data_IF_125385552360
#
_entry.id   IF_125385552360
#
_cell.length_a   1.000
_cell.length_b   1.000
_cell.length_c   1.000
_cell.angle_alpha   90.00
_cell.angle_beta   90.00
_cell.angle_gamma   90.00
#
_symmetry.space_group_name_H-M   'P 1'
#
loop_
_entity.id
_entity.type
_entity.pdbx_description
1 polymer ?
#
# COMPACT_ATOMS: atom_id res chain seq x y z
N UNK A 1 -24.17 -56.81 24.57
CA UNK A 1 -22.40 -56.59 24.01
C UNK A 1 -23.23 -55.84 22.65
N UNK A 2 -22.89 -54.65 22.32
CA UNK A 2 -23.06 -53.94 21.33
C UNK A 2 -21.57 -54.42 20.13
N UNK A 3 -21.60 -55.04 19.01
CA UNK A 3 -20.74 -55.15 18.56
C UNK A 3 -19.76 -53.68 17.78
N UNK A 4 -18.71 -53.20 18.05
CA UNK A 4 -17.91 -52.10 17.92
C UNK A 4 -17.09 -53.03 16.41
N UNK A 5 -17.88 -52.32 15.78
CA UNK A 5 -17.55 -52.46 14.07
C UNK A 5 -16.29 -51.77 14.13
N UNK A 6 -14.81 -52.04 13.77
CA UNK A 6 -14.09 -51.63 13.40
C UNK A 6 -14.12 -50.89 11.83
N UNK A 7 -13.24 -49.74 11.44
CA UNK A 7 -12.75 -49.27 10.62
C UNK A 7 -12.17 -50.64 9.59
N UNK A 8 -12.68 -50.39 8.07
CA UNK A 8 -11.89 -51.13 7.38
C UNK A 8 -10.92 -50.69 6.60
N UNK A 9 -9.99 -51.60 6.19
CA UNK A 9 -8.53 -51.03 5.68
C UNK A 9 -9.43 -50.38 4.20
N UNK A 10 -10.41 -50.98 3.47
CA UNK A 10 -10.86 -50.08 2.04
C UNK A 10 -11.16 -48.59 2.52
N UNK A 11 -11.60 -48.68 3.84
CA UNK A 11 -12.79 -47.46 4.06
C UNK A 11 -11.59 -46.47 4.28
N UNK A 12 -10.38 -46.80 5.20
CA UNK A 12 -9.51 -46.03 5.08
C UNK A 12 -8.74 -45.06 3.82
N UNK A 13 -8.49 -46.60 2.53
CA UNK A 13 -8.16 -46.44 1.23
C UNK A 13 -8.73 -45.21 0.68
N UNK A 14 -10.21 -45.44 0.87
CA UNK A 14 -11.01 -44.25 -0.06
C UNK A 14 -10.71 -42.94 0.09
N UNK A 15 -11.01 -43.11 1.79
CA UNK A 15 -10.66 -41.52 2.55
C UNK A 15 -9.52 -40.72 1.93
N UNK A 16 -8.38 -41.46 1.99
CA UNK A 16 -6.57 -40.92 1.93
C UNK A 16 -6.89 -41.03 0.11
N UNK A 17 -7.60 -41.32 -0.65
CA UNK A 17 -7.59 -40.88 -1.73
C UNK A 17 -8.52 -39.86 -2.65
N UNK A 18 -9.33 -39.66 -1.46
CA UNK A 18 -10.61 -38.62 -1.33
C UNK A 18 -9.20 -37.35 -1.02
N UNK A 19 -8.51 -36.97 0.25
CA UNK A 19 -7.70 -36.87 1.03
C UNK A 19 -6.52 -35.93 -0.05
N UNK A 20 -5.74 -37.26 -0.74
CA UNK A 20 -4.86 -36.69 -1.57
C UNK A 20 -5.89 -35.96 -2.94
N UNK A 21 -6.80 -36.05 -3.35
CA UNK A 21 -7.01 -36.14 -4.99
C UNK A 21 -7.97 -33.98 -3.95
N UNK A 22 -8.10 -33.95 -3.21
CA UNK A 22 -8.35 -32.07 -2.60
C UNK A 22 -7.65 -31.64 -2.63
N UNK A 23 -6.39 -32.03 -1.85
CA UNK A 23 -4.84 -31.80 -1.33
C UNK A 23 -4.30 -30.92 -2.82
N UNK A 24 -4.41 -32.09 -4.01
CA UNK A 24 -4.08 -31.53 -5.82
C UNK A 24 -4.99 -30.06 -6.16
N UNK A 25 -6.47 -30.04 -5.84
CA UNK A 25 -7.00 -29.06 -6.46
C UNK A 25 -6.69 -27.66 -5.65
N UNK A 26 -6.49 -27.48 -4.14
CA UNK A 26 -5.98 -26.45 -3.60
C UNK A 26 -5.26 -25.86 -2.95
N UNK A 27 -3.68 -26.69 -4.17
CA UNK A 27 -2.51 -26.05 -3.65
C UNK A 27 -2.13 -24.63 -4.80
N UNK A 28 -2.95 -24.41 -5.48
CA UNK A 28 -2.46 -23.44 -6.54
C UNK A 28 -3.33 -22.01 -6.45
N UNK A 29 -4.30 -22.09 -5.67
CA UNK A 29 -5.06 -20.69 -6.32
C UNK A 29 -4.40 -19.89 -5.00
N UNK A 30 -3.66 -19.54 -4.34
CA UNK A 30 -3.66 -18.21 -2.65
C UNK A 30 -2.55 -17.69 -3.22
N UNK A 31 -1.14 -17.95 -3.78
CA UNK A 31 0.14 -17.42 -4.15
C UNK A 31 -0.45 -15.99 -4.69
N UNK A 32 -0.61 -16.26 -6.18
CA UNK A 32 -1.25 -14.62 -7.05
C UNK A 32 -1.74 -13.53 -6.72
N UNK A 33 -3.00 -13.71 -5.88
CA UNK A 33 -3.77 -13.30 -5.19
C UNK A 33 -3.32 -12.68 -4.35
N UNK A 34 -2.17 -12.75 -3.29
CA UNK A 34 -1.71 -11.59 -2.33
C UNK A 34 -0.91 -10.44 -3.11
N UNK A 35 -0.11 -10.98 -4.49
CA UNK A 35 0.31 -9.78 -4.85
C UNK A 35 -0.03 -8.98 -5.07
N UNK A 36 -1.30 -9.36 -5.70
CA UNK A 36 -2.28 -8.21 -6.39
C UNK A 36 -3.06 -7.06 -5.60
N UNK A 37 -2.94 -7.78 -4.28
CA UNK A 37 -3.87 -7.12 -3.49
C UNK A 37 -3.08 -6.02 -2.65
N UNK A 38 -1.84 -6.40 -2.38
CA UNK A 38 -0.62 -5.52 -2.18
C UNK A 38 -0.35 -3.96 -3.01
N UNK A 39 -0.55 -4.34 -4.59
CA UNK A 39 -0.49 -3.51 -5.46
C UNK A 39 -1.69 -2.71 -5.44
N UNK A 40 -3.28 -3.13 -5.39
CA UNK A 40 -4.30 -2.57 -5.46
C UNK A 40 -4.34 -1.95 -3.73
N UNK A 41 -3.60 -2.45 -2.80
CA UNK A 41 -3.43 -1.31 -1.18
C UNK A 41 -2.82 -0.30 -1.70
N UNK A 42 -1.23 -0.51 -2.18
CA UNK A 42 -0.26 0.42 -2.65
C UNK A 42 -1.35 1.98 -3.34
N UNK A 43 -1.81 1.27 -4.43
CA UNK A 43 -2.17 2.08 -5.02
C UNK A 43 -3.83 3.39 -4.16
N UNK A 44 -4.21 2.49 -3.37
CA UNK A 44 -5.72 3.22 -2.82
C UNK A 44 -4.52 4.42 -1.87
N UNK A 45 -3.88 3.99 -0.96
CA UNK A 45 -2.50 4.41 -0.13
C UNK A 45 -2.10 5.73 -1.19
N UNK A 46 -1.50 5.48 -2.06
CA UNK A 46 -1.02 6.82 -3.08
C UNK A 46 -2.37 7.76 -2.86
N UNK A 47 -3.79 7.30 -3.83
CA UNK A 47 -4.74 8.34 -3.71
C UNK A 47 -4.92 8.89 -2.49
N UNK A 48 -5.33 8.25 -1.41
CA UNK A 48 -5.16 8.89 0.02
C UNK A 48 -4.33 9.92 0.12
N UNK A 49 -3.25 9.82 0.13
CA UNK A 49 -2.08 10.63 -0.24
C UNK A 49 -2.15 11.89 -1.41
N UNK A 50 -2.38 11.72 -2.26
CA UNK A 50 -2.97 13.04 -2.94
C UNK A 50 -3.74 13.74 -3.07
N UNK A 51 -5.13 12.81 -1.83
CA UNK A 51 -6.38 13.74 -1.86
C UNK A 51 -6.11 14.65 -0.70
N UNK A 52 -5.13 14.09 0.42
CA UNK A 52 -4.32 15.07 1.89
C UNK A 52 -3.80 16.19 1.24
N UNK A 53 -2.83 15.95 0.13
CA UNK A 53 -1.46 16.97 -1.14
C UNK A 53 -2.71 17.64 -1.43
N UNK A 54 -3.59 17.67 -2.10
CA UNK A 54 -4.76 18.22 -2.62
C UNK A 54 -5.40 19.40 -1.99
N UNK A 55 -5.86 18.76 -0.30
CA UNK A 55 -5.87 19.43 0.52
C UNK A 55 -5.58 20.51 1.29
N UNK A 56 -4.09 20.08 1.24
CA UNK A 56 -2.63 21.19 1.52
C UNK A 56 -2.62 22.54 0.89
N UNK A 57 -2.62 21.98 -0.74
CA UNK A 57 -2.35 22.79 -1.80
C UNK A 57 -4.00 23.83 -1.85
N UNK A 58 -5.11 23.43 -1.33
CA UNK A 58 -6.18 24.18 -1.45
C UNK A 58 -5.89 25.38 -0.43
N UNK A 59 -5.55 24.99 1.06
CA UNK A 59 -5.47 26.01 1.90
C UNK A 59 -4.39 26.42 1.97
N UNK A 60 -3.40 26.18 1.59
CA UNK A 60 -2.09 26.91 2.09
C UNK A 60 -1.30 27.69 0.40
N UNK A 61 -1.81 27.15 -0.87
CA UNK A 61 -1.76 27.56 -2.49
C UNK A 61 -0.68 26.81 -2.62
N UNK A 62 0.27 25.93 -2.43
CA UNK A 62 1.03 25.12 -2.53
C UNK A 62 1.18 23.84 -2.20
N UNK A 63 2.15 22.76 -3.01
CA UNK A 63 2.18 21.22 -2.50
C UNK A 63 3.57 21.70 -1.16
N UNK A 64 3.72 20.77 -0.48
CA UNK A 64 4.71 20.80 0.07
C UNK A 64 6.13 20.51 -0.45
N UNK A 65 7.47 21.04 -0.04
CA UNK A 65 8.84 21.17 -0.61
C UNK A 65 9.25 19.27 -0.55
N UNK A 66 9.87 18.93 -1.42
CA UNK A 66 10.50 17.37 -1.14
C UNK A 66 11.06 17.65 0.01
N UNK A 67 12.20 18.31 0.61
CA UNK A 67 12.61 18.31 2.10
C UNK A 67 11.73 18.37 3.01
N UNK A 68 10.59 18.66 2.85
CA UNK A 68 9.28 18.37 3.98
C UNK A 68 8.65 17.44 3.72
N UNK A 69 8.71 16.79 2.88
CA UNK A 69 8.33 15.45 2.75
C UNK A 69 6.51 15.38 2.90
N UNK A 70 6.43 14.30 3.09
CA UNK A 70 4.80 13.52 3.16
C UNK A 70 4.54 13.75 4.97
N UNK A 71 5.36 14.37 5.67
CA UNK A 71 5.47 14.25 6.86
C UNK A 71 4.54 15.81 7.04
N UNK A 72 4.84 16.55 6.53
CA UNK A 72 3.84 17.80 5.92
C UNK A 72 2.86 17.99 5.93
N UNK A 73 2.13 16.71 5.82
CA UNK A 73 0.16 16.25 5.40
C UNK A 73 -0.16 15.77 7.31
N UNK A 74 0.82 15.66 8.16
CA UNK A 74 0.55 15.10 9.27
C UNK A 74 0.91 16.11 10.68
N UNK A 75 2.26 16.79 10.44
CA UNK A 75 2.51 17.87 11.44
C UNK A 75 3.13 18.94 10.14
N UNK A 76 2.43 19.95 11.05
CA UNK A 76 3.20 21.37 10.38
C UNK A 76 4.22 21.53 10.07
N UNK A 77 5.17 21.70 8.77
CA UNK A 77 6.64 21.94 8.94
C UNK A 77 6.85 23.09 9.26
N UNK A 78 8.30 23.51 10.06
CA UNK A 78 8.68 24.26 10.00
C UNK A 78 9.80 24.73 9.49
N UNK A 79 10.26 23.58 8.63
CA UNK A 79 11.35 24.20 7.31
C UNK A 79 11.06 24.28 6.67
N UNK A 80 11.93 25.43 5.46
CA UNK A 80 11.37 25.94 3.98
C UNK A 80 10.28 27.00 4.29
N UNK A 81 9.61 26.80 3.30
CA UNK A 81 7.86 27.19 3.07
C UNK A 81 6.95 26.68 4.05
N UNK A 82 6.78 27.81 5.20
CA UNK A 82 5.90 27.57 6.33
C UNK A 82 4.87 27.94 5.60
N UNK A 83 3.10 26.79 5.33
CA UNK A 83 1.78 27.17 5.46
C UNK A 83 1.31 27.78 6.47
N UNK A 84 0.25 29.21 5.62
CA UNK A 84 -0.01 30.26 6.52
C UNK A 84 -1.35 29.42 7.16
N UNK A 85 -2.49 28.78 6.60
CA UNK A 85 -3.53 28.02 6.70
C UNK A 85 -3.30 27.15 7.36
N UNK A 86 -2.39 26.52 8.13
CA UNK A 86 -2.16 24.81 8.34
C UNK A 86 -3.37 24.50 9.04
N UNK A 87 -4.05 23.29 8.81
CA UNK A 87 -4.98 22.79 9.52
C UNK A 87 -4.89 22.25 10.76
N UNK A 88 -5.63 22.41 11.86
CA UNK A 88 -4.84 22.16 13.25
C UNK A 88 -5.21 20.38 13.26
N UNK A 89 -5.40 19.35 12.76
CA UNK A 89 -5.70 18.24 12.39
C UNK A 89 -4.69 17.42 11.70
N UNK A 90 -3.91 18.38 10.37
CA UNK A 90 -3.68 17.89 9.65
C UNK A 90 -4.27 17.24 8.23
N UNK A 91 -3.78 16.65 7.72
CA UNK A 91 -4.31 16.43 6.16
C UNK A 91 -4.41 14.82 5.89
N UNK A 92 -3.58 14.27 6.64
CA UNK A 92 -3.73 12.65 6.88
C UNK A 92 -4.41 12.42 7.81
N UNK A 93 -5.18 10.70 7.90
CA UNK A 93 -5.31 10.38 9.11
C UNK A 93 -4.21 9.58 9.45
N UNK A 94 -3.93 9.38 10.58
CA UNK A 94 -3.05 9.18 11.96
C UNK A 94 -2.04 9.99 12.34
N UNK A 95 -0.97 9.26 12.51
CA UNK A 95 0.23 10.29 13.09
C UNK A 95 1.34 10.24 12.57
N UNK A 96 0.99 9.31 11.58
CA UNK A 96 2.49 8.34 10.57
C UNK A 96 1.48 8.18 9.06
N UNK A 97 2.94 8.32 8.15
CA UNK A 97 2.76 8.48 6.90
C UNK A 97 2.34 6.78 6.37
N UNK A 98 1.35 6.67 5.84
CA UNK A 98 1.10 5.03 5.90
C UNK A 98 2.08 4.38 5.04
N UNK A 99 2.34 3.49 4.91
CA UNK A 99 3.63 2.41 4.51
C UNK A 99 2.71 1.76 2.83
N UNK A 100 3.30 1.12 2.11
CA UNK A 100 2.79 0.53 0.82
C UNK A 100 2.64 -0.79 1.56
N UNK A 101 1.92 -1.45 0.04
CA UNK A 101 1.72 -2.65 0.30
C UNK A 101 2.55 -3.57 0.79
N UNK A 102 4.27 -3.60 0.14
CA UNK A 102 5.52 -4.27 0.84
C UNK A 102 6.04 -3.73 2.19
N UNK A 103 5.51 -2.87 3.19
CA UNK A 103 5.76 -1.86 4.52
C UNK A 103 6.83 -1.37 3.88
N UNK A 104 7.26 -0.49 2.61
CA UNK A 104 8.14 -0.04 2.43
C UNK A 104 7.70 1.73 2.53
N UNK A 105 8.57 2.56 2.99
CA UNK A 105 7.94 4.13 2.92
C UNK A 105 7.74 4.87 1.31
N UNK A 106 7.28 5.58 0.94
CA UNK A 106 7.13 6.31 0.24
C UNK A 106 7.41 7.46 -0.17
N UNK A 107 8.54 7.33 -1.32
CA UNK A 107 9.36 8.43 -1.93
C UNK A 107 8.41 9.49 -2.73
N UNK A 108 8.69 10.63 -1.99
CA UNK A 108 8.01 11.64 -2.24
C UNK A 108 8.94 12.70 -2.88
N UNK A 109 8.32 13.22 -4.12
CA UNK A 109 9.30 14.02 -5.34
C UNK A 109 7.93 15.46 -5.41
N UNK A 110 8.07 16.34 -4.44
CA UNK A 110 7.48 17.99 -4.64
C UNK A 110 8.02 18.85 -5.88
N UNK A 111 7.05 19.37 -5.75
CA UNK A 111 7.26 20.67 -7.14
C UNK A 111 8.23 21.11 -6.99
N UNK A 112 8.76 21.61 -8.33
CA UNK A 112 10.36 22.35 -8.87
C UNK A 112 9.96 23.70 -8.35
N UNK A 113 11.08 24.45 -7.80
CA UNK A 113 11.29 26.02 -7.01
C UNK A 113 10.35 26.92 -7.61
N UNK A 114 9.43 26.73 -8.55
CA UNK A 114 8.44 27.32 -9.33
C UNK A 114 7.03 26.94 -8.74
N UNK A 115 6.57 26.42 -8.09
CA UNK A 115 5.59 26.18 -7.10
C UNK A 115 4.10 25.86 -7.16
N UNK A 116 4.27 26.06 -8.80
CA UNK A 116 3.28 25.13 -9.63
C UNK A 116 3.58 23.67 -10.16
N UNK A 117 4.73 23.35 -9.94
CA UNK A 117 5.00 22.30 -10.67
C UNK A 117 4.03 20.83 -10.22
N UNK A 118 4.20 19.72 -10.71
CA UNK A 118 3.66 18.36 -11.02
C UNK A 118 4.12 18.33 -9.20
N UNK A 119 3.71 16.94 -8.27
CA UNK A 119 4.05 16.37 -7.48
C UNK A 119 4.55 14.54 -8.27
N UNK A 120 4.97 14.07 -7.59
CA UNK A 120 4.56 12.18 -7.80
C UNK A 120 5.49 11.61 -6.39
N UNK A 121 4.60 10.68 -6.51
CA UNK A 121 4.93 9.69 -5.06
C UNK A 121 5.37 8.44 -5.82
N UNK A 122 5.95 8.02 -4.93
CA UNK A 122 6.98 6.39 -5.36
C UNK A 122 6.70 5.36 -4.36
N UNK A 123 6.46 4.21 -5.00
CA UNK A 123 6.44 3.01 -3.91
C UNK A 123 7.54 2.19 -5.24
N UNK A 124 8.44 2.01 -3.97
CA UNK A 124 9.85 1.08 -4.58
C UNK A 124 9.28 -0.43 -4.50
N UNK A 125 7.49 -0.68 -4.91
CA UNK A 125 7.26 -2.09 -5.13
C UNK A 125 7.59 -3.21 -4.14
N UNK A 126 8.15 -4.67 -5.17
CA UNK A 126 8.22 -5.50 -3.89
C UNK A 126 10.01 -5.80 -3.74
N UNK A 127 10.55 -5.32 -4.73
CA UNK A 127 12.03 -5.34 -4.59
C UNK A 127 12.62 -4.37 -3.53
N UNK A 128 12.14 -3.29 -3.60
CA UNK A 128 12.51 -1.85 -2.46
C UNK A 128 13.88 -1.17 -3.13
N UNK A 129 13.82 -1.75 -4.77
CA UNK A 129 15.17 -0.63 -5.49
C UNK A 129 14.04 0.48 -6.77
N UNK A 130 14.91 1.19 -6.46
CA UNK A 130 14.26 2.49 -7.57
C UNK A 130 14.56 2.40 -8.82
N UNK A 131 13.38 2.71 -9.88
CA UNK A 131 13.54 2.66 -11.06
C UNK A 131 13.59 1.13 -11.52
N UNK A 132 12.79 0.46 -10.89
CA UNK A 132 12.30 -1.10 -11.35
C UNK A 132 10.93 -0.84 -12.55
N UNK A 133 10.99 -2.21 -12.54
CA UNK A 133 9.31 -2.30 -13.72
C UNK A 133 8.06 -2.23 -12.05
N UNK A 134 8.93 -2.62 -11.34
CA UNK A 134 7.11 -2.71 -9.89
C UNK A 134 7.03 -1.66 -9.08
N UNK A 135 7.95 -0.61 -9.45
CA UNK A 135 8.07 0.70 -9.27
C UNK A 135 5.89 1.29 -9.21
N UNK A 136 5.42 2.31 -8.34
CA UNK A 136 3.96 2.22 -8.57
C UNK A 136 4.43 3.60 -8.38
N UNK A 137 4.24 4.27 -9.33
CA UNK A 137 4.32 5.84 -9.98
C UNK A 137 3.18 6.34 -9.72
N UNK A 138 2.74 7.65 -8.59
CA UNK A 138 1.59 8.25 -9.16
C UNK A 138 1.09 8.75 -10.27
N UNK A 139 2.15 9.24 -11.12
CA UNK A 139 1.96 9.72 -12.61
C UNK A 139 1.45 8.39 -13.39
N UNK A 140 1.64 6.98 -13.12
CA UNK A 140 1.26 6.09 -14.11
C UNK A 140 -0.36 5.23 -13.55
N UNK A 141 -0.63 5.78 -12.33
CA UNK A 141 -2.18 5.38 -12.21
C UNK A 141 -3.21 6.19 -12.53
N UNK A 142 -3.05 7.44 -13.19
CA UNK A 142 -4.20 8.54 -14.09
C UNK A 142 -4.95 7.61 -14.37
#
# INVERSE_FOLDING_TARGET
MRAQGGFTLIEIMVVLLIIAGLAYIVGTNVIGRFGEAKIEETKIQIKNIESALKLFKLDNGFYPETQQGLMALIQRPTSGREPCCYSRSGYLEGDKVPLDGWKSEFIYIGPDQTGDGTYEIISLGEDAVQQTEDDISSRGIR
#
